data_IF_561919093398
#
_entry.id   IF_561919093398
#
_cell.length_a   1.000
_cell.length_b   1.000
_cell.length_c   1.000
_cell.angle_alpha   90.00
_cell.angle_beta   90.00
_cell.angle_gamma   90.00
#
_symmetry.space_group_name_H-M   'P 1'
#
loop_
_entity.id
_entity.type
_entity.pdbx_description
1 polymer ?
#
# COMPACT_ATOMS: atom_id res chain seq x y z
N UNK A 1 -8.10 0.69 -16.10
CA UNK A 1 -8.07 -0.57 -15.35
C UNK A 1 -7.75 -0.10 -14.05
N UNK A 2 -8.20 0.05 -13.08
CA UNK A 2 -7.30 -0.13 -11.48
C UNK A 2 -6.69 -1.04 -11.59
N UNK A 3 -5.42 -1.53 -11.73
CA UNK A 3 -4.39 -2.29 -12.03
C UNK A 3 -4.21 -2.40 -9.67
N UNK A 4 -5.11 -3.44 -9.50
CA UNK A 4 -4.84 -4.13 -8.10
C UNK A 4 -3.38 -4.33 -7.63
N UNK A 5 -2.90 -3.97 -6.59
CA UNK A 5 -1.21 -3.64 -6.15
C UNK A 5 -0.81 -5.08 -6.43
N UNK A 6 -1.64 -6.23 -6.26
CA UNK A 6 -1.08 -7.94 -6.37
C UNK A 6 -0.76 -7.84 -8.31
N UNK A 7 -1.93 -7.29 -9.15
CA UNK A 7 -1.52 -6.82 -10.38
C UNK A 7 -0.39 -6.32 -11.16
N UNK A 8 0.10 -5.35 -10.47
CA UNK A 8 1.45 -4.62 -10.37
C UNK A 8 2.43 -4.88 -10.30
N UNK A 9 2.31 -5.60 -9.16
CA UNK A 9 3.71 -6.33 -8.61
C UNK A 9 3.39 -7.47 -9.33
N UNK A 10 2.92 -8.77 -9.62
CA UNK A 10 2.86 -9.44 -10.59
C UNK A 10 3.48 -9.52 -12.02
N UNK A 11 2.79 -8.21 -12.73
CA UNK A 11 2.98 -7.82 -14.47
C UNK A 11 4.48 -7.08 -14.15
N UNK A 12 5.21 -6.78 -13.00
CA UNK A 12 6.56 -6.08 -12.93
C UNK A 12 7.37 -7.57 -12.67
N UNK A 13 7.14 -8.26 -11.75
CA UNK A 13 7.99 -9.63 -11.47
C UNK A 13 8.06 -10.23 -12.93
N UNK A 14 6.90 -10.52 -13.56
CA UNK A 14 6.83 -11.14 -14.58
C UNK A 14 7.54 -10.69 -15.80
N UNK A 15 7.18 -9.18 -16.29
CA UNK A 15 7.96 -8.36 -17.34
C UNK A 15 9.51 -8.65 -17.18
N UNK A 16 9.96 -8.47 -15.72
CA UNK A 16 11.14 -7.61 -16.04
C UNK A 16 11.94 -8.29 -14.78
N UNK A 17 11.65 -9.42 -14.15
CA UNK A 17 12.44 -10.54 -13.55
C UNK A 17 13.24 -9.69 -12.11
N UNK A 18 12.63 -8.51 -11.88
CA UNK A 18 13.83 -7.42 -11.17
C UNK A 18 13.09 -7.68 -9.38
N UNK A 19 13.62 -8.49 -8.68
CA UNK A 19 12.79 -8.70 -7.32
C UNK A 19 13.16 -7.20 -6.58
N UNK A 20 14.20 -6.49 -7.19
CA UNK A 20 14.26 -5.06 -6.23
C UNK A 20 13.81 -3.75 -6.65
N UNK A 21 13.43 -4.01 -8.15
CA UNK A 21 12.25 -3.08 -8.71
C UNK A 21 10.82 -3.44 -7.73
N UNK A 22 10.27 -4.49 -7.27
CA UNK A 22 9.13 -5.05 -7.12
C UNK A 22 8.89 -4.78 -5.35
N UNK A 23 10.42 -4.82 -4.75
CA UNK A 23 11.05 -4.28 -3.27
C UNK A 23 10.43 -2.83 -3.32
N UNK A 24 11.27 -2.26 -4.19
CA UNK A 24 11.10 -0.44 -4.45
C UNK A 24 9.34 -0.32 -4.57
N UNK A 25 8.52 -0.91 -5.09
CA UNK A 25 6.81 -0.53 -5.30
C UNK A 25 6.30 -1.24 -4.02
N UNK A 26 6.82 -1.99 -3.45
CA UNK A 26 6.37 -2.20 -1.62
C UNK A 26 6.60 -1.42 -1.02
N UNK A 27 8.04 -0.80 -0.58
CA UNK A 27 8.74 0.30 -0.21
C UNK A 27 8.08 1.41 -0.28
N UNK A 28 7.86 2.02 -1.59
CA UNK A 28 6.33 3.03 -1.68
C UNK A 28 5.22 2.92 -1.34
N UNK A 29 4.33 1.99 -1.28
CA UNK A 29 3.28 1.61 -0.95
C UNK A 29 3.32 1.94 0.48
N UNK A 30 4.33 1.03 1.41
CA UNK A 30 4.51 1.40 2.90
C UNK A 30 4.63 2.76 3.06
N UNK A 31 5.36 3.71 2.84
CA UNK A 31 5.59 5.05 2.83
C UNK A 31 3.99 5.65 2.85
N UNK A 32 3.08 5.67 1.70
CA UNK A 32 2.08 5.99 1.49
C UNK A 32 1.13 5.52 2.70
N UNK A 33 1.00 4.67 2.85
CA UNK A 33 -0.02 4.15 4.33
C UNK A 33 0.40 4.99 5.63
N UNK A 34 2.11 4.33 5.82
CA UNK A 34 2.88 5.47 7.03
C UNK A 34 2.23 6.93 6.89
N UNK A 35 2.20 7.45 5.87
CA UNK A 35 1.77 8.95 5.94
C UNK A 35 0.27 9.08 6.27
N UNK A 36 -0.45 8.62 5.77
CA UNK A 36 -1.90 8.26 5.65
C UNK A 36 -2.38 8.65 7.39
N UNK A 37 -1.72 7.19 7.67
CA UNK A 37 -1.97 6.94 8.96
C UNK A 37 -1.08 7.95 10.44
N UNK A 38 -0.44 8.70 10.04
CA UNK A 38 0.37 9.47 10.41
C UNK A 38 -0.26 11.18 10.46
N UNK A 39 -1.39 11.19 9.40
CA UNK A 39 -2.31 12.01 9.70
C UNK A 39 -3.87 12.03 9.68
N UNK A 40 -3.77 10.83 9.91
CA UNK A 40 -4.97 10.16 10.29
C UNK A 40 -5.09 10.30 11.82
N UNK A 41 -3.57 10.41 12.45
CA UNK A 41 -3.48 10.69 14.13
C UNK A 41 -3.29 12.15 14.51
N UNK A 42 -3.12 12.66 13.80
CA UNK A 42 -2.95 14.33 13.47
C UNK A 42 -4.50 14.78 13.41
N UNK A 43 -5.43 14.44 13.87
CA UNK A 43 -7.24 14.86 13.58
C UNK A 43 -7.40 15.70 13.97
N UNK A 44 -6.57 16.26 14.97
CA UNK A 44 -6.93 17.65 15.70
C UNK A 44 -6.67 18.90 15.24
N UNK A 45 -6.52 18.91 13.67
CA UNK A 45 -6.04 20.15 12.97
C UNK A 45 -6.66 19.91 11.90
N UNK A 46 -7.88 18.82 11.47
CA UNK A 46 -8.20 18.43 10.47
C UNK A 46 -9.89 19.34 10.01
N UNK A 47 -10.75 19.49 9.09
CA UNK A 47 -11.45 19.94 8.76
C UNK A 47 -12.41 18.47 8.36
N UNK A 48 -13.71 18.57 8.48
CA UNK A 48 -14.35 17.26 8.15
C UNK A 48 -14.29 16.69 6.38
N UNK A 49 -14.03 17.80 5.32
CA UNK A 49 -13.90 17.09 4.27
C UNK A 49 -12.13 16.58 4.19
N UNK A 50 -11.43 16.84 5.23
CA UNK A 50 -10.00 16.41 4.90
C UNK A 50 -10.22 15.25 5.94
N UNK A 51 -10.94 15.00 6.57
CA UNK A 51 -11.48 13.61 7.48
C UNK A 51 -11.98 12.67 6.44
N UNK A 52 -12.90 12.90 5.89
CA UNK A 52 -13.43 12.16 4.64
C UNK A 52 -12.37 11.36 3.64
N UNK A 53 -11.80 12.45 2.95
CA UNK A 53 -10.61 11.78 2.07
C UNK A 53 -9.64 11.22 2.79
N UNK A 54 -9.15 11.21 4.10
CA UNK A 54 -7.74 10.40 4.97
C UNK A 54 -8.94 8.95 4.77
N UNK A 55 -9.84 9.03 5.11
CA UNK A 55 -10.76 7.89 5.38
C UNK A 55 -11.11 7.03 4.30
N UNK A 56 -11.66 7.39 3.44
CA UNK A 56 -11.31 7.03 2.27
C UNK A 56 -10.25 6.78 1.98
N UNK A 57 -8.93 7.33 2.20
CA UNK A 57 -7.94 6.59 1.72
C UNK A 57 -7.06 5.74 2.64
N UNK A 58 -7.48 5.15 3.55
CA UNK A 58 -7.23 4.18 4.82
C UNK A 58 -8.20 3.17 3.97
N UNK A 59 -9.31 3.24 4.00
CA UNK A 59 -10.12 2.22 3.10
C UNK A 59 -9.55 1.43 2.10
N UNK A 60 -9.16 2.25 1.10
CA UNK A 60 -8.58 1.93 -0.48
C UNK A 60 -6.84 1.36 0.53
N UNK A 61 -6.31 1.65 1.17
CA UNK A 61 -4.60 1.03 1.56
C UNK A 61 -4.98 -0.34 2.24
N UNK A 62 -5.83 -0.33 2.93
CA UNK A 62 -6.14 -1.93 3.93
C UNK A 62 -6.29 -2.83 2.80
N UNK A 63 -6.91 -3.02 1.75
CA UNK A 63 -6.85 -3.97 0.54
C UNK A 63 -5.75 -4.52 0.16
N UNK A 64 -4.29 -3.43 -0.05
CA UNK A 64 -3.20 -2.73 -0.82
C UNK A 64 -2.40 -3.66 0.71
N UNK A 65 -2.65 -3.05 1.49
CA UNK A 65 -2.08 -3.49 2.64
C UNK A 65 -1.95 -5.19 3.36
N UNK A 66 -2.78 -5.79 2.93
CA UNK A 66 -3.58 -7.39 3.28
C UNK A 66 -2.76 -7.80 2.06
N UNK A 67 -2.82 -7.54 0.61
CA UNK A 67 -1.45 -7.77 0.11
C UNK A 67 -0.05 -8.28 0.22
N UNK A 68 0.18 -6.97 0.78
CA UNK A 68 1.56 -6.95 1.36
C UNK A 68 2.08 -7.75 1.99
N UNK A 69 1.08 -8.09 3.43
CA UNK A 69 1.09 -8.90 4.46
C UNK A 69 1.02 -10.40 3.89
N UNK A 70 0.36 -10.97 2.93
CA UNK A 70 0.29 -12.00 2.45
C UNK A 70 1.56 -12.52 1.78
N UNK A 71 2.22 -11.48 1.23
CA UNK A 71 3.13 -12.03 0.32
C UNK A 71 4.59 -11.97 1.29
N UNK A 72 4.66 -11.16 2.67
CA UNK A 72 5.06 -11.23 3.41
C UNK A 72 5.17 -12.51 4.94
N UNK A 73 4.05 -12.91 4.52
CA UNK A 73 3.77 -14.59 5.14
C UNK A 73 4.27 -15.70 4.26
N UNK A 74 3.96 -15.68 2.48
CA UNK A 74 4.43 -16.68 1.83
C UNK A 74 6.14 -16.96 1.70
N UNK A 75 6.95 -15.59 1.96
CA UNK A 75 8.52 -15.11 1.98
C UNK A 75 8.73 -16.03 3.21
N UNK A 76 8.44 -16.33 4.70
CA UNK A 76 8.45 -17.49 5.75
C UNK A 76 9.10 -18.64 5.71
N UNK A 77 7.66 -18.98 4.56
CA UNK A 77 8.08 -20.40 3.66
C UNK A 77 8.61 -20.80 2.88
N UNK A 78 9.69 -20.59 2.92
CA UNK A 78 10.60 -21.03 1.68
C UNK A 78 11.95 -20.72 2.84
#
# INVERSE_FOLDING_TARGET
MPHSLLDILTTTLLKTGNKEEVVSIINKKLQEISSVTNRWEDQNNMSEDEYDKIFCQILKLEEEYEVIASLSKLNKNF
#
